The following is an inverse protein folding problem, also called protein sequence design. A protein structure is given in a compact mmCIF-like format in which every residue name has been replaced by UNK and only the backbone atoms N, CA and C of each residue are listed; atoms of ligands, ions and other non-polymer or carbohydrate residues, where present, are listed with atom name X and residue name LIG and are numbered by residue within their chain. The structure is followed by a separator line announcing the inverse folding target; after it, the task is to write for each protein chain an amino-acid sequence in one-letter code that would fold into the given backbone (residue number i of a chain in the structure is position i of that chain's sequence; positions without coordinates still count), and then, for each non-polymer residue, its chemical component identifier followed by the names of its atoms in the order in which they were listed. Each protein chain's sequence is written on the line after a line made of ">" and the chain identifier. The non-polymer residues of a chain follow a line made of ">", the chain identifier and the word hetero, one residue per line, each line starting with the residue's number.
data_IF_966384017676
#
_entry.id   IF_966384017676
#
_cell.length_a   1.000
_cell.length_b   1.000
_cell.length_c   1.000
_cell.angle_alpha   90.00
_cell.angle_beta   90.00
_cell.angle_gamma   90.00
#
_symmetry.space_group_name_H-M   'P 1'
#
loop_
_entity.id
_entity.type
_entity.pdbx_description
1 polymer ?
#
# COMPACT_ATOMS: atom_id res chain seq x y z
N UNK A 1 33.69 -9.18 -24.16
CA UNK A 1 32.92 -9.55 -22.60
C UNK A 1 32.52 -8.27 -22.06
N UNK A 2 31.64 -7.55 -22.49
CA UNK A 2 31.35 -6.17 -21.74
C UNK A 2 29.90 -5.71 -22.04
N UNK A 3 29.08 -6.81 -22.71
CA UNK A 3 27.63 -6.09 -22.72
C UNK A 3 26.81 -6.50 -21.43
N UNK A 4 27.32 -7.44 -20.76
CA UNK A 4 26.23 -8.02 -19.36
C UNK A 4 26.91 -6.62 -18.21
N UNK A 5 27.99 -6.51 -18.23
CA UNK A 5 27.99 -5.56 -16.82
C UNK A 5 27.15 -3.83 -17.05
N UNK A 6 27.14 -3.44 -18.17
CA UNK A 6 26.03 -2.18 -18.78
C UNK A 6 24.87 -2.86 -18.09
N UNK A 7 24.06 -3.79 -18.19
CA UNK A 7 22.75 -4.27 -18.19
C UNK A 7 22.16 -4.48 -16.89
N UNK A 8 23.17 -4.78 -16.09
CA UNK A 8 22.82 -5.00 -14.50
C UNK A 8 23.00 -3.27 -13.74
N UNK A 9 23.93 -2.80 -14.64
CA UNK A 9 24.25 -1.09 -13.57
C UNK A 9 22.78 -0.34 -13.95
N UNK A 10 21.90 -0.65 -15.20
CA UNK A 10 20.98 0.26 -15.84
C UNK A 10 19.91 -0.46 -15.04
N UNK A 11 19.70 -1.70 -14.46
CA UNK A 11 18.80 -2.70 -13.85
C UNK A 11 18.65 -2.11 -12.53
N UNK A 12 20.14 -1.99 -11.80
CA UNK A 12 19.94 -1.66 -10.22
C UNK A 12 19.82 -0.11 -10.08
N UNK A 13 19.78 0.73 -10.92
CA UNK A 13 19.68 2.17 -11.15
C UNK A 13 18.14 2.40 -11.24
N UNK A 14 17.46 1.50 -12.21
CA UNK A 14 15.66 1.50 -12.17
C UNK A 14 15.10 0.67 -11.16
N UNK A 15 15.99 -0.15 -10.11
CA UNK A 15 15.31 -0.19 -8.73
C UNK A 15 15.10 0.71 -7.96
N UNK A 16 16.18 1.66 -7.82
CA UNK A 16 17.04 2.77 -6.95
C UNK A 16 16.00 4.10 -7.05
N UNK A 17 16.00 4.33 -9.10
CA UNK A 17 14.63 5.49 -8.80
C UNK A 17 13.53 4.96 -8.66
N UNK A 18 12.70 3.68 -8.33
CA UNK A 18 11.58 3.30 -7.92
C UNK A 18 11.58 3.40 -6.71
N UNK A 19 12.17 4.06 -5.84
CA UNK A 19 12.07 3.50 -4.30
C UNK A 19 11.93 5.37 -4.22
N UNK A 20 12.22 6.06 -4.62
CA UNK A 20 12.11 7.61 -3.76
C UNK A 20 10.45 8.03 -4.14
N UNK A 21 10.13 7.83 -5.15
CA UNK A 21 8.50 8.17 -5.63
C UNK A 21 7.47 7.44 -4.96
N UNK A 22 7.37 6.14 -4.70
CA UNK A 22 7.37 5.08 -3.93
C UNK A 22 6.98 5.65 -2.07
N UNK A 23 8.19 6.12 -1.68
CA UNK A 23 8.37 6.64 -0.40
C UNK A 23 7.14 7.82 -0.42
N UNK A 24 7.15 8.90 -1.36
CA UNK A 24 5.99 9.84 -1.10
C UNK A 24 4.57 9.60 -0.95
N UNK A 25 4.31 8.65 -2.22
CA UNK A 25 3.13 8.00 -2.15
C UNK A 25 2.47 6.81 -0.97
N UNK A 26 3.74 6.10 -0.39
CA UNK A 26 3.90 5.30 0.48
C UNK A 26 3.30 6.31 2.07
N UNK A 27 3.69 7.17 2.78
CA UNK A 27 3.99 8.09 3.24
C UNK A 27 2.42 8.91 3.18
N UNK A 28 1.76 9.28 2.28
CA UNK A 28 0.28 10.26 2.01
C UNK A 28 -0.88 9.16 2.55
N UNK A 29 0.01 7.61 1.70
CA UNK A 29 -1.20 6.55 1.91
C UNK A 29 -1.22 6.00 3.48
N UNK A 30 -0.04 6.32 4.20
CA UNK A 30 -0.17 5.78 5.53
C UNK A 30 -0.92 6.96 6.50
N UNK A 31 -0.57 8.22 6.20
CA UNK A 31 -1.27 9.22 6.86
C UNK A 31 -2.77 9.15 6.70
N UNK A 32 -3.14 9.01 5.57
CA UNK A 32 -5.04 9.00 5.18
C UNK A 32 -5.57 7.62 5.76
N UNK A 33 -4.37 6.03 5.48
CA UNK A 33 -5.20 5.48 6.03
C UNK A 33 -5.40 5.08 7.21
N UNK A 34 -3.98 5.85 8.54
CA UNK A 34 -4.40 6.13 9.86
C UNK A 34 -5.03 7.45 10.48
N UNK A 35 -5.77 8.00 9.30
CA UNK A 35 -6.90 8.99 9.47
C UNK A 35 -8.46 8.39 9.23
N UNK A 36 -8.31 7.52 8.24
CA UNK A 36 -9.34 6.44 8.20
C UNK A 36 -9.75 5.23 8.44
N UNK A 37 -8.94 4.81 9.41
CA UNK A 37 -8.94 3.80 10.12
C UNK A 37 -9.11 4.27 11.59
N UNK A 38 -9.67 3.62 13.05
CA UNK A 38 -9.96 3.49 13.92
C UNK A 38 -8.85 2.91 15.07
N UNK A 39 -8.57 3.63 15.74
CA UNK A 39 -7.15 2.94 16.51
C UNK A 39 -6.91 1.39 16.75
N UNK A 40 -7.93 0.72 16.73
CA UNK A 40 -8.14 -0.56 16.63
C UNK A 40 -8.17 -1.38 15.83
N UNK A 41 -8.52 -1.15 14.52
CA UNK A 41 -8.37 -1.39 13.14
C UNK A 41 -6.87 -1.20 12.79
N UNK A 42 -6.06 -0.43 13.10
CA UNK A 42 -4.74 0.17 13.01
C UNK A 42 -3.45 -0.86 14.09
N UNK A 43 -4.34 -1.69 14.67
CA UNK A 43 -3.75 -2.34 15.82
C UNK A 43 -3.90 -4.00 14.96
N UNK A 44 -4.75 -3.87 14.32
CA UNK A 44 -4.85 -5.10 13.66
C UNK A 44 -4.32 -5.83 12.48
N UNK A 45 -3.68 -3.92 11.77
CA UNK A 45 -3.17 -3.73 10.27
C UNK A 45 -1.59 -4.03 10.44
N UNK A 46 -0.72 -5.13 10.42
CA UNK A 46 0.46 -5.51 10.30
C UNK A 46 1.30 -4.47 9.17
N UNK A 47 1.05 -4.70 8.21
CA UNK A 47 1.70 -3.80 7.06
C UNK A 47 1.14 -3.72 6.05
N UNK A 48 1.17 -2.21 5.23
CA UNK A 48 0.29 -1.96 4.36
C UNK A 48 1.73 -1.83 3.08
N UNK A 49 0.73 -2.11 1.20
CA UNK A 49 1.74 -2.08 0.55
C UNK A 49 0.77 -1.42 -0.50
N UNK A 50 1.44 -0.46 -1.53
CA UNK A 50 0.51 0.18 -2.72
C UNK A 50 1.32 -0.48 -3.62
N UNK A 51 1.01 -1.38 -4.40
CA UNK A 51 1.04 -1.90 -6.07
C UNK A 51 0.14 -1.33 -7.18
N UNK A 52 0.81 -1.21 -8.43
CA UNK A 52 -0.22 -1.00 -9.53
C UNK A 52 -1.74 0.04 -9.05
N UNK A 53 -1.83 0.80 -8.27
CA UNK A 53 -3.06 1.42 -8.09
C UNK A 53 -4.18 0.86 -6.93
N UNK A 54 -3.54 -0.46 -6.56
CA UNK A 54 -4.13 -1.40 -5.48
C UNK A 54 -3.46 -1.24 -3.94
N UNK A 55 -4.73 -1.31 -3.01
CA UNK A 55 -3.67 -1.29 -1.11
C UNK A 55 -4.09 -2.48 -1.00
N UNK A 56 -2.86 -3.03 -0.62
CA UNK A 56 -3.50 -4.13 0.09
C UNK A 56 -2.41 -3.99 1.68
N UNK A 57 -3.78 -4.31 2.18
CA UNK A 57 -3.97 -4.49 3.99
C UNK A 57 -3.24 -5.87 3.84
N UNK A 58 -2.10 -6.03 5.20
CA UNK A 58 -1.80 -7.21 5.70
C UNK A 58 -2.47 -7.24 7.63
N UNK A 59 -3.65 -8.53 7.82
CA UNK A 59 -4.24 -8.42 8.75
C UNK A 59 -3.77 -9.29 10.01
N UNK A 60 -3.57 -9.38 10.91
CA UNK A 60 -3.41 -10.49 11.79
C UNK A 60 -4.13 -11.20 12.12
N UNK A 61 -5.84 -10.95 12.00
CA UNK A 61 -6.83 -11.75 12.35
C UNK A 61 -7.67 -12.10 11.38
N UNK A 62 -8.27 -12.85 10.94
CA UNK A 62 -9.95 -13.45 10.24
C UNK A 62 -10.82 -12.28 10.70
N UNK A 63 -11.24 -11.97 11.76
CA UNK A 63 -12.56 -11.31 12.19
C UNK A 63 -12.24 -10.04 11.90
N UNK A 64 -10.59 -9.55 12.23
CA UNK A 64 -10.73 -7.94 11.43
C UNK A 64 -10.19 -8.43 10.45
N UNK A 65 -10.13 -9.04 9.50
CA UNK A 65 -9.76 -9.46 8.33
C UNK A 65 -11.70 -8.83 7.48
N UNK A 66 -12.44 -9.79 7.99
CA UNK A 66 -13.72 -9.82 7.85
C UNK A 66 -14.34 -8.40 8.33
N UNK A 67 -13.97 -8.18 8.92
CA UNK A 67 -14.78 -6.33 9.79
C UNK A 67 -14.21 -5.39 8.66
N UNK A 68 -12.74 -5.60 8.14
CA UNK A 68 -12.56 -4.68 7.05
C UNK A 68 -12.85 -4.43 6.16
N UNK A 69 -13.12 -5.93 5.52
CA UNK A 69 -13.79 -6.22 4.33
C UNK A 69 -15.07 -5.78 4.33
N UNK A 70 -16.01 -5.47 4.95
CA UNK A 70 -17.20 -4.85 5.08
C UNK A 70 -17.18 -3.37 5.13
N UNK A 71 -15.85 -2.69 5.13
CA UNK A 71 -15.89 -1.23 5.16
C UNK A 71 -15.12 -1.07 3.88
N UNK A 72 -14.26 -2.17 3.54
CA UNK A 72 -13.09 -1.87 1.96
C UNK A 72 -13.89 -0.69 0.91
N UNK A 73 -14.66 -0.90 0.89
CA UNK A 73 -15.81 0.10 -0.01
C UNK A 73 -16.06 1.45 -0.18
N UNK A 74 -16.26 1.55 1.75
CA UNK A 74 -16.15 3.51 2.11
C UNK A 74 -14.48 3.44 2.47
N UNK A 75 -13.95 3.07 2.70
CA UNK A 75 -12.40 3.09 2.92
C UNK A 75 -11.86 3.34 1.23
N UNK A 76 -12.15 2.73 -0.14
CA UNK A 76 -11.73 3.13 -1.14
C UNK A 76 -12.34 4.50 -1.40
N UNK A 77 -13.60 4.30 -1.26
CA UNK A 77 -14.50 6.23 -1.58
C UNK A 77 -14.02 7.19 -1.06
N UNK A 78 -13.10 6.74 0.23
CA UNK A 78 -12.74 7.98 1.28
C UNK A 78 -11.01 8.39 1.04
N UNK A 79 -10.45 6.95 0.65
CA UNK A 79 -9.09 7.59 0.02
C UNK A 79 -8.94 7.76 -1.28
N UNK A 80 -9.99 8.14 -2.37
CA UNK A 80 -10.23 8.67 -3.71
C UNK A 80 -10.64 9.88 -3.46
N UNK A 81 -11.37 10.41 -2.78
CA UNK A 81 -11.83 11.76 -1.83
C UNK A 81 -10.77 12.23 -1.49
N UNK A 82 -9.90 11.72 -0.56
CA UNK A 82 -8.20 12.55 -0.29
C UNK A 82 -7.37 13.17 -1.36
N UNK A 83 -7.32 14.43 -1.39
CA UNK A 83 -6.57 14.50 -2.82
C UNK A 83 -5.15 14.19 -2.71
N UNK A 84 -4.91 14.20 -1.77
CA UNK A 84 -3.35 14.24 -0.94
C UNK A 84 -2.42 12.75 -1.90
N UNK A 85 -3.79 11.95 -2.40
CA UNK A 85 -3.17 10.65 -3.22
C UNK A 85 -2.79 11.18 -4.87
N UNK A 86 -1.74 11.29 -5.32
CA UNK A 86 -1.38 11.55 -6.53
C UNK A 86 -2.02 10.88 -7.41
N UNK A 87 -2.11 9.47 -7.07
CA UNK A 87 -2.77 8.21 -7.78
C UNK A 87 -3.94 7.63 -7.34
N UNK A 88 -4.61 7.79 -7.87
CA UNK A 88 -6.43 7.36 -7.91
C UNK A 88 -6.50 5.20 -6.89
N UNK A 89 -6.91 5.21 -6.46
CA UNK A 89 -6.73 4.01 -5.83
C UNK A 89 -8.05 3.14 -6.64
N UNK A 90 -7.39 1.92 -6.89
CA UNK A 90 -8.76 1.22 -8.05
C UNK A 90 -9.34 0.24 -6.78
N UNK A 91 -8.21 -0.40 -5.66
CA UNK A 91 -8.82 -1.97 -5.50
C UNK A 91 -7.83 -1.93 -4.03
N UNK A 92 -8.88 -2.53 -3.07
CA UNK A 92 -8.13 -3.06 -1.64
C UNK A 92 -8.11 -4.12 -1.65
N UNK A 93 -7.33 -4.57 -1.67
CA UNK A 93 -6.90 -6.34 -0.93
C UNK A 93 -6.63 -6.56 0.33
N UNK A 94 -7.32 -7.62 1.42
CA UNK A 94 -7.38 -7.71 2.30
C UNK A 94 -6.25 -9.14 2.41
N UNK A 95 -5.18 -9.61 3.66
CA UNK A 95 -4.63 -10.66 3.05
C UNK A 95 -4.75 -11.20 4.68
N UNK A 96 -4.49 -11.87 4.79
CA UNK A 96 -4.37 -12.23 6.26
C UNK A 96 -2.45 -12.91 6.22
N UNK A 97 -2.11 -12.11 7.34
CA UNK A 97 -0.48 -12.24 7.60
C UNK A 97 -0.02 -12.92 9.16
N UNK A 98 -0.79 -14.64 8.54
CA UNK A 98 -0.40 -15.46 9.43
C UNK A 98 1.06 -15.91 9.89
N UNK A 99 1.85 -15.30 10.67
CA UNK A 99 2.96 -15.93 11.15
C UNK A 99 3.60 -17.09 11.37
#
# INVERSE_FOLDING_TARGET
>A
MEHIRTATEQFMRNLRHKGHAKADVGQALEQNLKSLLSKQEQLHIRRYTFKDTRVILHVDSSVWLFNLNLKKEKLLQQLNQNRQLETAVKEISLQLDIK
#
